data_IF_362814963474
#
_entry.id   IF_362814963474
#
_cell.length_a   1.000
_cell.length_b   1.000
_cell.length_c   1.000
_cell.angle_alpha   90.00
_cell.angle_beta   90.00
_cell.angle_gamma   90.00
#
_symmetry.space_group_name_H-M   'P 1'
#
loop_
_entity.id
_entity.type
_entity.pdbx_description
1 polymer ?
#
# COMPACT_ATOMS: atom_id res chain seq x y z
N UNK A 1 -13.60 -4.00 8.63
CA UNK A 1 -12.94 -4.75 8.04
C UNK A 1 -14.59 -4.85 7.29
N UNK A 2 -14.17 -4.82 6.08
CA UNK A 2 -15.67 -4.86 5.05
C UNK A 2 -15.30 -6.10 3.89
N UNK A 3 -13.88 -6.61 3.88
CA UNK A 3 -14.02 -7.28 2.79
C UNK A 3 -13.52 -8.83 4.27
N UNK A 4 -13.93 -10.29 3.19
CA UNK A 4 -13.67 -12.12 4.10
C UNK A 4 -12.12 -11.75 4.49
N UNK A 5 -11.94 -12.56 5.33
CA UNK A 5 -10.48 -12.85 6.15
C UNK A 5 -9.40 -12.72 4.98
N UNK A 6 -9.85 -13.79 3.92
CA UNK A 6 -8.81 -13.79 3.02
C UNK A 6 -8.60 -12.89 2.67
N UNK A 7 -8.75 -11.32 1.57
CA UNK A 7 -8.46 -10.60 1.10
C UNK A 7 -8.57 -9.26 2.19
N UNK A 8 -8.46 -9.84 3.83
CA UNK A 8 -7.96 -8.50 4.48
C UNK A 8 -6.52 -7.73 4.09
N UNK A 9 -5.53 -8.23 3.58
CA UNK A 9 -4.35 -7.58 3.01
C UNK A 9 -5.12 -6.68 1.72
N UNK A 10 -6.11 -6.97 1.52
CA UNK A 10 -6.28 -5.58 0.16
C UNK A 10 -6.96 -4.75 0.82
N UNK A 11 -7.64 -4.39 2.08
CA UNK A 11 -8.46 -3.25 2.10
C UNK A 11 -7.24 -1.92 2.73
N UNK A 12 -6.10 -1.77 3.22
CA UNK A 12 -5.09 -1.13 3.04
C UNK A 12 -5.12 -0.64 1.78
N UNK A 13 -4.68 -1.82 1.21
CA UNK A 13 -4.14 -1.33 -0.52
C UNK A 13 -5.40 -0.58 -1.48
N UNK A 14 -6.42 -0.96 -1.23
CA UNK A 14 -7.51 0.21 -1.81
C UNK A 14 -7.97 1.03 -1.19
N UNK A 15 -7.65 1.30 0.00
CA UNK A 15 -7.96 3.15 1.01
C UNK A 15 -6.84 3.59 0.01
N UNK A 16 -5.29 3.05 0.03
CA UNK A 16 -4.24 3.86 -0.29
C UNK A 16 -4.64 3.93 -1.72
N UNK A 17 -4.91 3.41 -2.06
CA UNK A 17 -5.26 3.70 -4.18
C UNK A 17 -6.29 4.82 -4.41
N UNK A 18 -7.30 4.62 -3.32
CA UNK A 18 -8.54 5.88 -3.30
C UNK A 18 -7.63 6.64 -3.10
N UNK A 19 -6.97 7.25 -1.86
CA UNK A 19 -5.81 7.95 -1.48
C UNK A 19 -5.50 8.92 -2.34
N UNK A 20 -4.55 8.42 -2.89
CA UNK A 20 -4.22 8.39 -4.37
C UNK A 20 -4.83 9.00 -5.53
N UNK A 21 -5.59 8.23 -5.52
CA UNK A 21 -6.60 8.99 -7.10
C UNK A 21 -7.27 9.94 -6.15
N UNK A 22 -7.80 10.64 -5.40
CA UNK A 22 -8.30 11.66 -4.92
C UNK A 22 -7.35 13.03 -4.82
N UNK A 23 -5.61 12.50 -4.09
CA UNK A 23 -5.02 13.24 -3.95
C UNK A 23 -4.13 13.40 -5.66
N UNK A 24 -4.12 12.77 -6.61
CA UNK A 24 -3.55 13.36 -7.58
C UNK A 24 -5.11 14.04 -8.62
N UNK A 25 -6.61 13.82 -8.52
CA UNK A 25 -7.31 14.30 -8.92
C UNK A 25 -7.25 15.84 -9.10
N UNK A 26 -7.15 15.95 -7.27
CA UNK A 26 -6.82 17.60 -6.89
C UNK A 26 -5.44 17.92 -7.06
N UNK A 27 -4.29 17.43 -6.91
CA UNK A 27 -3.19 17.65 -7.20
C UNK A 27 -3.26 17.91 -9.02
N UNK A 28 -3.46 17.22 -9.67
CA UNK A 28 -3.80 17.81 -11.12
C UNK A 28 -4.91 19.11 -11.61
N UNK A 29 -5.16 19.62 -10.69
CA UNK A 29 -6.57 20.77 -10.85
C UNK A 29 -6.07 21.89 -10.11
N UNK A 30 -5.06 21.74 -9.15
CA UNK A 30 -4.12 23.33 -8.85
C UNK A 30 -2.87 23.17 -9.39
N UNK A 31 -2.93 23.61 -10.27
CA UNK A 31 -1.39 23.99 -11.50
C UNK A 31 -0.38 24.79 -10.98
N UNK A 32 0.62 23.86 -10.12
CA UNK A 32 1.95 24.29 -9.77
C UNK A 32 2.39 24.44 -10.79
N UNK A 33 3.82 25.75 -10.23
CA UNK A 33 4.56 25.98 -11.31
C UNK A 33 5.40 24.90 -11.98
N UNK A 34 5.73 24.16 -11.31
CA UNK A 34 5.95 22.88 -11.52
C UNK A 34 6.33 21.20 -11.41
N UNK A 35 6.09 20.44 -12.57
CA UNK A 35 5.63 19.05 -12.65
C UNK A 35 5.82 17.98 -11.43
N UNK A 36 7.60 18.60 -10.99
CA UNK A 36 8.30 17.55 -9.99
C UNK A 36 7.92 17.94 -8.70
N UNK A 37 7.05 19.68 -8.42
CA UNK A 37 6.66 20.03 -7.26
C UNK A 37 5.35 19.76 -7.01
N UNK A 38 4.74 19.57 -8.35
CA UNK A 38 3.47 18.99 -7.98
C UNK A 38 3.53 16.97 -7.73
N UNK A 39 4.57 16.35 -8.00
CA UNK A 39 4.79 15.10 -7.58
C UNK A 39 5.03 15.08 -6.11
N UNK A 40 6.08 15.67 -5.41
CA UNK A 40 6.23 15.91 -4.61
C UNK A 40 5.12 16.46 -3.51
N UNK A 41 4.00 17.46 -4.16
CA UNK A 41 3.18 17.74 -3.07
C UNK A 41 1.98 16.61 -2.62
N UNK A 42 1.92 16.14 -4.58
CA UNK A 42 1.02 14.93 -3.83
C UNK A 42 1.30 13.58 -2.94
N UNK A 43 2.80 13.24 -3.05
CA UNK A 43 3.64 12.35 -2.46
C UNK A 43 3.25 13.03 -0.88
N UNK A 44 3.71 13.97 -0.24
CA UNK A 44 3.22 14.89 1.01
C UNK A 44 2.31 14.57 1.35
N UNK A 45 0.85 15.08 0.94
CA UNK A 45 -0.25 15.09 1.01
C UNK A 45 -0.93 13.44 1.04
N UNK A 46 -0.35 12.56 0.04
CA UNK A 46 -0.65 10.87 0.59
C UNK A 46 0.06 10.47 1.67
N UNK A 47 1.41 10.90 2.12
CA UNK A 47 1.78 10.23 3.26
C UNK A 47 1.73 11.11 4.73
N UNK A 48 0.68 11.87 4.95
CA UNK A 48 0.02 12.59 6.16
C UNK A 48 -1.34 12.01 6.19
N UNK A 49 -1.78 11.62 4.72
CA UNK A 49 -3.19 11.34 4.79
C UNK A 49 -3.30 9.67 5.61
N UNK A 50 -2.26 9.01 4.24
CA UNK A 50 -2.27 7.89 5.00
C UNK A 50 -1.76 7.31 6.03
N UNK A 51 -0.38 7.65 6.57
CA UNK A 51 0.11 8.19 7.98
C UNK A 51 -1.02 7.89 8.54
N UNK A 52 -1.59 8.75 8.59
CA UNK A 52 -2.73 9.20 10.05
C UNK A 52 -3.59 8.57 10.08
N UNK A 53 -3.88 7.96 8.62
CA UNK A 53 -5.12 6.71 8.35
C UNK A 53 -4.56 5.05 9.49
N UNK A 54 -3.44 4.85 8.39
CA UNK A 54 -2.53 3.89 9.43
C UNK A 54 -2.36 4.09 11.25
N UNK A 55 -2.22 5.79 11.42
CA UNK A 55 -1.47 5.62 13.04
C UNK A 55 -3.53 5.60 13.94
N UNK A 56 -4.73 6.32 13.52
CA UNK A 56 -5.96 6.66 13.72
C UNK A 56 -6.79 5.82 13.45
N UNK A 57 -6.81 5.67 11.93
CA UNK A 57 -8.36 5.50 11.73
C UNK A 57 -8.47 4.05 11.57
N UNK A 58 -7.35 3.08 10.84
CA UNK A 58 -7.42 1.66 11.28
C UNK A 58 -6.40 1.01 12.77
N UNK A 59 -7.60 1.54 13.68
CA UNK A 59 -7.25 0.79 15.17
C UNK A 59 -7.55 -0.94 14.69
N UNK A 60 -7.52 -1.63 13.83
CA UNK A 60 -7.81 -2.73 13.71
C UNK A 60 -6.96 -3.25 12.10
N UNK A 61 -6.33 -2.29 11.97
CA UNK A 61 -4.95 -2.94 10.84
C UNK A 61 -4.27 -3.99 12.04
N UNK A 62 -4.54 -4.72 12.20
CA UNK A 62 -3.87 -6.04 12.43
C UNK A 62 -3.29 -6.49 11.21
N UNK A 63 -2.19 -5.55 10.24
CA UNK A 63 -0.87 -6.09 9.95
C UNK A 63 -0.50 -6.78 10.84
N UNK A 64 -1.14 -7.98 11.31
CA UNK A 64 -0.50 -8.94 11.88
C UNK A 64 0.59 -8.96 11.51
N UNK A 65 1.91 -8.27 12.67
CA UNK A 65 3.15 -8.59 12.82
C UNK A 65 3.28 -9.36 13.60
N UNK A 66 2.68 -10.47 13.93
CA UNK A 66 2.61 -11.63 14.34
C UNK A 66 3.27 -12.67 13.23
N UNK A 67 4.89 -12.27 13.53
CA UNK A 67 5.38 -12.38 12.29
C UNK A 67 5.71 -13.64 12.53
N UNK A 68 4.73 -14.48 11.62
CA UNK A 68 5.44 -15.94 10.50
C UNK A 68 6.69 -15.04 9.73
N UNK A 69 7.71 -14.74 10.09
CA UNK A 69 8.98 -15.41 9.75
C UNK A 69 8.98 -14.24 8.27
N UNK A 70 8.47 -13.35 8.58
CA UNK A 70 9.04 -11.82 7.21
C UNK A 70 11.00 -11.93 7.68
N UNK A 71 11.70 -12.28 6.76
CA UNK A 71 12.59 -12.35 6.46
C UNK A 71 13.54 -11.51 6.91
N UNK A 72 14.44 -10.97 8.20
CA UNK A 72 14.64 -9.89 8.24
C UNK A 72 15.85 -8.94 7.58
N UNK A 73 15.54 -9.29 6.24
CA UNK A 73 15.88 -8.73 4.86
C UNK A 73 15.03 -7.82 4.23
N UNK A 74 14.20 -7.99 4.92
CA UNK A 74 12.68 -6.68 4.24
C UNK A 74 12.16 -6.02 5.02
N UNK A 75 12.86 -5.96 6.58
CA UNK A 75 12.66 -4.86 7.51
C UNK A 75 13.46 -3.83 7.76
N UNK A 76 13.51 -2.81 7.56
CA UNK A 76 14.41 -1.30 7.42
C UNK A 76 13.88 -0.78 8.70
N UNK A 77 12.84 -0.63 9.15
CA UNK A 77 12.72 0.43 10.19
C UNK A 77 12.46 -0.50 11.83
N UNK A 78 12.85 0.09 12.77
CA UNK A 78 13.01 -0.53 13.99
C UNK A 78 11.57 -1.27 14.62
N UNK A 79 11.25 -1.94 15.35
CA UNK A 79 9.70 -2.37 15.57
C UNK A 79 8.83 -1.49 16.24
N UNK A 80 9.17 -0.74 16.96
CA UNK A 80 8.24 0.35 17.19
C UNK A 80 7.89 1.44 16.13
N UNK A 81 8.38 1.62 15.02
CA UNK A 81 7.75 1.95 13.67
C UNK A 81 7.75 0.95 12.51
N UNK A 82 7.22 -0.20 12.71
CA UNK A 82 6.37 -1.07 11.55
C UNK A 82 5.37 -0.58 10.76
N UNK A 83 4.69 -0.12 11.74
CA UNK A 83 3.53 0.72 10.93
C UNK A 83 3.73 1.67 10.16
N UNK A 84 4.81 2.06 10.08
CA UNK A 84 5.09 3.70 9.27
C UNK A 84 5.99 2.96 7.84
N UNK A 85 6.38 1.89 7.92
CA UNK A 85 7.52 1.19 6.22
C UNK A 85 6.02 0.96 5.41
N UNK A 86 4.82 0.74 5.03
CA UNK A 86 3.86 0.37 3.89
C UNK A 86 3.78 1.82 3.73
N UNK A 87 3.48 2.80 4.63
CA UNK A 87 3.45 3.96 4.34
C UNK A 87 4.57 4.92 3.72
N UNK A 88 5.81 4.56 4.13
CA UNK A 88 6.82 5.21 3.42
C UNK A 88 6.87 4.71 1.62
N UNK A 89 7.15 3.54 1.90
CA UNK A 89 6.78 2.23 0.74
C UNK A 89 5.81 3.00 -0.17
N UNK A 90 4.69 3.19 0.48
CA UNK A 90 3.49 4.05 -0.47
C UNK A 90 3.66 5.19 -1.59
N UNK A 91 4.55 5.78 -0.27
CA UNK A 91 5.11 7.63 -0.21
C UNK A 91 5.86 7.42 -1.14
N UNK A 92 7.02 6.75 -1.65
CA UNK A 92 8.01 6.72 -2.69
C UNK A 92 7.25 6.12 -3.85
N UNK A 93 6.73 5.13 -3.99
CA UNK A 93 5.40 4.64 -5.06
C UNK A 93 4.72 6.03 -5.59
N UNK A 94 3.99 6.93 -4.87
CA UNK A 94 3.24 7.98 -5.32
C UNK A 94 4.37 9.02 -5.75
N UNK A 95 5.34 8.98 -5.07
CA UNK A 95 6.39 9.93 -5.68
C UNK A 95 6.69 9.61 -7.45
N UNK A 96 7.37 8.44 -7.58
CA UNK A 96 7.70 7.93 -8.90
C UNK A 96 6.43 7.41 -9.88
N UNK A 97 5.22 7.31 -9.50
CA UNK A 97 4.36 6.79 -10.54
C UNK A 97 3.39 8.58 -10.86
N UNK A 98 3.55 9.15 -9.74
CA UNK A 98 3.11 10.76 -9.73
C UNK A 98 3.98 11.59 -11.24
N UNK A 99 5.07 11.23 -10.55
CA UNK A 99 5.90 12.14 -11.70
C UNK A 99 6.26 11.65 -12.76
N UNK A 100 6.09 10.12 -12.76
CA UNK A 100 5.67 9.49 -14.65
C UNK A 100 4.27 10.01 -14.85
N UNK A 101 3.31 10.12 -14.56
CA UNK A 101 1.92 10.20 -14.70
C UNK A 101 1.52 12.19 -15.06
N UNK A 102 2.18 12.63 -14.27
CA UNK A 102 2.46 14.30 -14.77
C UNK A 102 3.31 14.55 -15.81
N UNK A 103 4.21 13.10 -16.65
CA UNK A 103 4.77 13.50 -17.42
C UNK A 103 4.57 13.26 -19.01
N UNK A 104 3.52 11.90 -18.82
CA UNK A 104 2.67 11.49 -19.64
C UNK A 104 1.31 12.15 -20.00
N UNK A 105 0.87 13.04 -19.19
CA UNK A 105 -0.26 13.59 -18.68
C UNK A 105 -1.48 13.39 -19.87
N UNK A 106 -2.37 12.73 -19.86
CA UNK A 106 -3.66 12.57 -20.80
C UNK A 106 -4.29 13.63 -20.90
N UNK A 107 -5.12 14.20 -21.74
CA UNK A 107 -5.74 15.34 -21.91
C UNK A 107 -6.92 15.04 -20.96
N UNK A 108 -7.17 14.34 -20.61
CA UNK A 108 -8.08 14.16 -19.26
C UNK A 108 -7.62 14.03 -18.24
N UNK A 109 -7.97 14.89 -16.95
CA UNK A 109 -7.32 14.39 -16.16
C UNK A 109 -7.64 13.67 -14.57
N UNK A 110 -8.83 13.80 -14.95
CA UNK A 110 -9.55 12.35 -14.02
C UNK A 110 -9.24 10.63 -14.16
N UNK A 111 -9.17 10.65 -15.92
CA UNK A 111 -8.57 9.96 -16.35
C UNK A 111 -7.02 9.84 -15.97
N UNK A 112 -6.00 10.62 -16.15
CA UNK A 112 -4.47 10.64 -15.34
C UNK A 112 -4.88 10.22 -13.89
N UNK A 113 -5.54 10.83 -13.08
CA UNK A 113 -5.31 10.29 -11.92
C UNK A 113 -5.86 8.98 -11.45
N UNK A 114 -7.07 7.96 -12.75
CA UNK A 114 -7.60 6.84 -12.50
C UNK A 114 -6.48 6.19 -12.58
N UNK A 115 -5.44 6.60 -14.03
CA UNK A 115 -4.46 5.92 -14.43
C UNK A 115 -3.52 5.35 -13.35
N UNK A 116 -3.10 6.75 -12.76
CA UNK A 116 -1.99 7.27 -11.33
C UNK A 116 -2.67 5.67 -10.39
N UNK A 117 -3.77 5.81 -10.16
CA UNK A 117 -4.19 5.22 -8.77
C UNK A 117 -4.33 3.53 -9.62
N UNK A 118 -4.47 3.21 -10.52
CA UNK A 118 -4.51 1.90 -10.76
C UNK A 118 -3.30 1.41 -10.78
N UNK A 119 -2.01 2.01 -11.46
CA UNK A 119 -0.59 1.83 -11.51
C UNK A 119 -0.32 1.47 -9.86
N UNK A 120 -0.72 2.10 -9.28
CA UNK A 120 -0.55 2.11 -7.60
C UNK A 120 -0.97 1.02 -6.82
N UNK A 121 -2.30 1.04 -7.15
CA UNK A 121 -2.78 -0.07 -6.55
C UNK A 121 -2.30 -1.72 -7.13
N UNK A 122 -2.22 -1.91 -8.19
CA UNK A 122 -1.17 -3.22 -8.33
C UNK A 122 0.23 -3.10 -8.33
N UNK A 123 0.74 -2.00 -8.45
CA UNK A 123 2.09 -2.29 -7.99
C UNK A 123 2.30 -1.97 -6.22
N UNK A 124 1.65 -1.48 -5.40
CA UNK A 124 1.55 -1.14 -4.04
C UNK A 124 0.84 -2.90 -3.58
N UNK A 125 -0.50 -2.82 -4.07
CA UNK A 125 -0.84 -4.83 -3.76
C UNK A 125 -0.07 -5.71 -3.96
N UNK A 126 0.66 -5.53 -5.56
CA UNK A 126 1.59 -6.51 -5.33
C UNK A 126 2.98 -6.71 -4.40
N UNK A 127 3.33 -5.75 -3.85
CA UNK A 127 4.59 -5.03 -2.64
C UNK A 127 3.77 -5.90 -1.72
N UNK A 128 2.92 -5.61 -1.37
CA UNK A 128 1.83 -6.29 -0.40
C UNK A 128 2.21 -7.27 0.05
N UNK A 129 0.95 -7.85 -1.00
CA UNK A 129 1.30 -9.46 -1.12
C UNK A 129 2.41 -10.42 -1.02
N UNK A 130 3.16 -10.09 -1.79
CA UNK A 130 4.86 -10.85 -1.87
C UNK A 130 5.50 -10.15 -0.61
N UNK A 131 5.82 -9.06 -0.15
CA UNK A 131 6.52 -8.59 0.90
C UNK A 131 5.99 -8.56 2.32
N UNK A 132 4.81 -8.73 2.52
CA UNK A 132 4.30 -9.26 4.08
C UNK A 132 3.42 -10.80 4.15
N UNK A 133 3.65 -11.17 3.24
CA UNK A 133 3.27 -12.54 3.49
C UNK A 133 1.94 -13.34 2.92
N UNK A 134 1.81 -14.19 2.66
CA UNK A 134 0.51 -15.14 3.03
C UNK A 134 0.63 -15.34 4.56
N UNK A 135 -0.91 -14.42 5.49
CA UNK A 135 -0.65 -15.10 6.81
C UNK A 135 -1.10 -16.90 7.09
N UNK A 136 0.10 -18.17 7.18
CA UNK A 136 -0.13 -19.28 7.63
C UNK A 136 -1.07 -18.72 8.86
N UNK A 137 -1.84 -19.77 8.80
CA UNK A 137 -3.02 -19.38 10.39
C UNK A 137 -2.59 -21.02 10.46
N UNK A 138 -1.73 -21.15 12.00
CA UNK A 138 -1.51 -22.30 12.62
C UNK A 138 -2.80 -22.44 13.47
N UNK A 139 -4.03 -23.74 13.31
CA UNK A 139 -4.66 -23.50 13.56
C UNK A 139 -4.85 -24.26 15.07
N UNK A 140 -4.84 -23.85 16.55
CA UNK A 140 -3.92 -24.49 17.34
C UNK A 140 -5.12 -26.01 17.53
N UNK A 141 -4.34 -27.05 17.49
CA UNK A 141 -5.38 -28.44 17.49
C UNK A 141 -5.09 -29.23 16.13
N UNK A 142 -4.79 -28.52 15.39
CA UNK A 142 -4.41 -29.77 13.85
C UNK A 142 -3.22 -29.99 13.75
N UNK A 143 -2.93 -31.37 14.17
CA UNK A 143 -1.52 -31.98 13.63
C UNK A 143 -1.39 -31.98 12.21
N UNK A 144 -0.43 -31.64 11.71
CA UNK A 144 0.04 -31.35 10.44
C UNK A 144 0.36 -32.85 10.05
N UNK A 145 -0.50 -33.38 9.57
CA UNK A 145 -0.57 -35.05 8.94
C UNK A 145 0.50 -34.96 8.28
N UNK A 146 1.09 -36.12 9.12
CA UNK A 146 2.23 -37.05 8.41
C UNK A 146 2.11 -37.77 6.87
N UNK A 147 3.04 -36.95 6.13
CA UNK A 147 2.41 -37.50 4.75
C UNK A 147 3.21 -38.51 4.39
N UNK A 148 2.37 -39.26 5.33
CA UNK A 148 3.05 -41.02 4.51
C UNK A 148 2.83 -41.23 3.16
N UNK A 149 4.07 -41.42 2.69
CA UNK A 149 4.66 -41.51 1.11
C UNK A 149 3.91 -43.26 1.29
N UNK A 150 2.89 -43.88 0.02
CA UNK A 150 3.03 -44.82 -0.29
C UNK A 150 4.46 -46.01 -0.84
N UNK A 151 4.07 -46.58 -0.41
CA UNK A 151 5.31 -47.37 -0.52
C UNK A 151 5.23 -48.11 -2.14
#
# INVERSE_FOLDING_TARGET
MFLPAEFTWLEPVIVAAIVVFLVDLIGNSIAYSGRVINAIVSGVVFFVIFAALAYFGLGSLQVSTDAVDVPSMSRFLPEGFLWLEPVLIGTVLVLIIGFVANMLAFKNRFMNALVTALIFLVIFGAVTYFGYGVVEVDLPGVESGEVVAPE
#
